data_IF_556903522896
#
_entry.id   IF_556903522896
#
_cell.length_a   1.000
_cell.length_b   1.000
_cell.length_c   1.000
_cell.angle_alpha   90.00
_cell.angle_beta   90.00
_cell.angle_gamma   90.00
#
_symmetry.space_group_name_H-M   'P 1'
#
loop_
_entity.id
_entity.type
_entity.pdbx_description
1 polymer ?
#
# COMPACT_ATOMS: atom_id res chain seq x y z
N UNK A 1 58.49 21.10 9.74
CA UNK A 1 57.46 21.39 9.48
C UNK A 1 56.46 19.50 10.20
N UNK A 2 57.58 18.79 10.22
CA UNK A 2 57.35 17.57 11.11
C UNK A 2 56.82 17.30 12.32
N UNK A 3 57.88 18.70 12.83
CA UNK A 3 57.62 18.38 14.98
C UNK A 3 56.44 19.32 14.86
N UNK A 4 55.47 20.06 14.08
CA UNK A 4 54.28 20.50 14.36
C UNK A 4 53.04 19.80 14.69
N UNK A 5 53.29 18.87 13.46
CA UNK A 5 52.39 17.99 13.02
C UNK A 5 51.92 16.71 14.25
N UNK A 6 53.42 16.53 14.52
CA UNK A 6 53.38 15.36 15.90
C UNK A 6 53.09 15.71 17.02
N UNK A 7 53.20 16.92 17.30
CA UNK A 7 52.81 17.66 18.63
C UNK A 7 50.98 17.99 18.29
N UNK A 8 50.34 18.27 17.73
CA UNK A 8 48.77 18.76 17.82
C UNK A 8 47.99 17.04 17.33
N UNK A 9 49.11 16.13 16.60
CA UNK A 9 48.65 14.77 17.04
C UNK A 9 48.50 14.03 18.50
N UNK A 10 49.41 14.45 19.15
CA UNK A 10 49.88 13.99 20.32
C UNK A 10 48.92 14.89 21.50
N UNK A 11 48.32 15.95 21.35
CA UNK A 11 47.62 17.24 22.45
C UNK A 11 46.15 16.43 21.77
N UNK A 12 45.78 15.93 20.61
CA UNK A 12 44.58 15.64 20.50
C UNK A 12 44.30 14.02 21.18
N UNK A 13 44.98 13.59 21.56
CA UNK A 13 44.97 12.25 22.50
C UNK A 13 44.49 11.92 23.28
N UNK A 14 44.93 13.64 24.04
CA UNK A 14 44.98 13.10 25.46
C UNK A 14 44.05 14.50 26.04
N UNK A 15 42.60 14.35 25.23
CA UNK A 15 41.46 14.90 25.12
C UNK A 15 40.74 13.69 25.42
N UNK A 16 40.80 12.32 25.30
CA UNK A 16 39.80 11.36 25.07
C UNK A 16 39.10 11.23 26.56
N UNK A 17 38.33 11.52 27.20
CA UNK A 17 37.24 11.33 28.34
C UNK A 17 37.74 9.83 28.50
N UNK A 18 38.30 9.43 29.72
CA UNK A 18 38.54 8.35 30.42
C UNK A 18 37.02 7.06 29.90
N UNK A 19 36.83 6.35 29.82
CA UNK A 19 35.78 5.28 29.53
C UNK A 19 34.79 5.40 30.44
N UNK A 20 35.38 5.50 31.84
CA UNK A 20 34.45 5.62 33.24
C UNK A 20 33.43 7.07 33.06
N UNK A 21 34.61 7.85 32.64
CA UNK A 21 33.82 9.51 32.92
C UNK A 21 32.97 9.24 31.76
N UNK A 22 32.69 9.08 30.64
CA UNK A 22 32.34 8.86 29.13
C UNK A 22 30.86 8.48 29.71
N UNK A 23 31.02 6.92 30.38
CA UNK A 23 29.63 6.17 30.76
C UNK A 23 29.47 7.28 31.54
N UNK A 24 29.68 7.40 32.67
CA UNK A 24 28.87 8.20 33.56
C UNK A 24 27.96 9.86 33.18
N UNK A 25 28.61 10.18 31.84
CA UNK A 25 27.94 11.55 31.07
C UNK A 25 26.75 10.49 30.47
N UNK A 26 26.75 9.55 30.26
CA UNK A 26 25.81 9.07 29.27
C UNK A 26 24.81 8.60 30.42
N UNK A 27 25.18 7.61 30.66
CA UNK A 27 24.25 7.81 31.86
C UNK A 27 23.56 8.68 32.87
N UNK A 28 23.89 9.88 32.90
CA UNK A 28 23.61 10.96 33.52
C UNK A 28 22.39 11.67 31.66
N UNK A 29 22.90 11.43 30.86
CA UNK A 29 22.01 11.76 29.53
C UNK A 29 20.86 10.91 29.23
N UNK A 30 21.05 9.21 29.53
CA UNK A 30 19.77 8.72 29.11
C UNK A 30 18.94 8.83 30.60
N UNK A 31 19.03 8.98 31.89
CA UNK A 31 18.51 9.54 32.97
C UNK A 31 17.37 10.65 32.85
N UNK A 32 17.68 11.67 31.96
CA UNK A 32 17.34 13.06 31.87
C UNK A 32 16.45 12.51 30.37
N UNK A 33 16.89 12.15 29.41
CA UNK A 33 15.96 11.30 28.51
C UNK A 33 14.46 10.80 29.18
N UNK A 34 14.91 10.01 30.29
CA UNK A 34 13.91 8.92 30.78
C UNK A 34 13.06 9.95 31.21
N UNK A 35 13.53 11.06 32.15
CA UNK A 35 12.84 11.69 32.70
C UNK A 35 11.62 12.32 32.00
N UNK A 36 12.04 12.65 31.14
CA UNK A 36 11.56 13.47 30.05
C UNK A 36 10.35 12.84 29.41
N UNK A 37 10.81 11.99 29.00
CA UNK A 37 9.60 11.00 28.57
C UNK A 37 8.57 10.41 29.65
N UNK A 38 8.68 10.52 30.23
CA UNK A 38 7.75 10.44 31.89
C UNK A 38 6.77 11.53 32.12
N UNK A 39 7.93 12.51 31.41
CA UNK A 39 6.91 13.87 31.95
C UNK A 39 5.99 13.63 30.61
N UNK A 40 6.40 13.65 29.43
CA UNK A 40 5.59 13.47 28.35
C UNK A 40 4.10 12.49 28.42
N UNK A 41 4.39 11.31 28.55
CA UNK A 41 3.42 10.57 29.03
C UNK A 41 2.59 10.78 29.93
N UNK A 42 2.67 11.99 31.46
CA UNK A 42 1.86 11.89 32.35
C UNK A 42 0.99 13.13 31.32
N UNK A 43 1.71 13.94 30.64
CA UNK A 43 1.09 15.02 30.05
C UNK A 43 -0.19 14.76 28.97
N UNK A 44 0.68 13.47 28.34
CA UNK A 44 -0.53 12.97 27.58
C UNK A 44 -1.68 11.95 28.26
N UNK A 45 -1.83 11.07 29.22
CA UNK A 45 -2.03 10.85 29.79
C UNK A 45 -3.56 11.91 31.08
N UNK A 46 -2.84 13.10 31.03
CA UNK A 46 -3.61 14.09 31.55
C UNK A 46 -4.28 14.57 30.40
N UNK A 47 -4.13 14.75 29.07
CA UNK A 47 -4.61 15.82 27.83
C UNK A 47 -6.04 14.54 27.45
N UNK A 48 -5.35 13.36 27.29
CA UNK A 48 -6.63 12.38 27.10
C UNK A 48 -7.92 11.84 28.15
N UNK A 49 -7.62 12.05 29.61
CA UNK A 49 -8.43 12.50 30.32
C UNK A 49 -9.53 13.38 30.14
N UNK A 50 -9.13 14.81 29.38
CA UNK A 50 -9.24 15.67 29.12
C UNK A 50 -10.57 15.67 28.01
N UNK A 51 -9.94 14.72 27.14
CA UNK A 51 -10.63 14.47 25.59
C UNK A 51 -11.97 13.47 25.73
N UNK A 52 -11.82 12.61 26.95
CA UNK A 52 -12.74 11.62 27.14
C UNK A 52 -13.59 12.39 28.07
N UNK A 53 -15.14 12.45 27.04
CA UNK A 53 -16.43 13.03 27.73
C UNK A 53 -16.28 11.59 29.13
N UNK A 54 -16.96 12.54 29.87
CA UNK A 54 -17.20 11.70 30.95
C UNK A 54 -18.68 10.86 31.37
N UNK A 55 -19.12 9.76 30.85
CA UNK A 55 -19.89 9.22 30.79
C UNK A 55 -20.39 9.04 32.13
N UNK A 56 -21.51 9.39 32.92
CA UNK A 56 -22.12 9.50 34.22
C UNK A 56 -22.33 7.70 34.64
N UNK A 57 -21.58 7.33 34.99
CA UNK A 57 -21.60 5.72 36.03
C UNK A 57 -21.46 5.58 37.23
N UNK A 58 -22.07 5.28 38.12
CA UNK A 58 -21.42 5.06 39.77
C UNK A 58 -19.94 4.97 39.54
N UNK A 59 -18.49 5.01 40.47
CA UNK A 59 -17.67 4.12 40.99
C UNK A 59 -18.09 2.59 41.43
N UNK A 60 -17.83 2.19 39.98
CA UNK A 60 -17.04 0.49 41.22
C UNK A 60 -15.95 0.39 41.27
N UNK A 61 -15.63 -0.59 42.22
CA UNK A 61 -14.17 -0.57 43.11
C UNK A 61 -13.08 -0.29 41.72
N UNK A 62 -11.84 0.41 42.07
CA UNK A 62 -10.63 -0.02 41.27
C UNK A 62 -10.58 -1.63 40.68
N UNK A 63 -10.51 -2.02 39.65
CA UNK A 63 -10.39 -2.76 38.87
C UNK A 63 -8.53 -2.89 38.58
N UNK A 64 -7.26 -3.74 38.70
CA UNK A 64 -6.37 -3.62 38.36
C UNK A 64 -5.76 -2.65 37.12
N UNK A 65 -5.00 -1.22 37.33
CA UNK A 65 -4.85 -0.87 35.98
C UNK A 65 -3.99 -1.71 35.27
N UNK A 66 -4.67 -2.00 33.83
CA UNK A 66 -3.96 -2.47 33.11
C UNK A 66 -3.60 -1.36 32.43
N UNK A 67 -1.62 -1.56 32.69
CA UNK A 67 -0.91 -0.19 32.28
C UNK A 67 -0.95 -1.42 30.92
N UNK A 68 -1.17 -0.71 29.33
CA UNK A 68 -0.18 -0.91 28.29
C UNK A 68 0.52 -1.28 28.48
N UNK A 69 1.42 -2.00 28.53
CA UNK A 69 3.09 -2.74 28.40
C UNK A 69 2.99 -2.19 26.68
N UNK A 70 3.60 -0.89 26.53
CA UNK A 70 4.18 -0.77 25.37
C UNK A 70 5.31 -1.30 25.61
N UNK A 71 5.69 -2.53 25.92
CA UNK A 71 6.98 -3.29 26.05
C UNK A 71 8.02 -3.06 24.78
N UNK A 72 8.91 -2.43 25.16
CA UNK A 72 10.31 -2.42 24.56
C UNK A 72 10.62 -3.87 23.37
N UNK A 73 10.38 -3.55 22.04
CA UNK A 73 10.76 -5.09 21.18
C UNK A 73 11.25 -5.94 22.08
N UNK A 74 10.70 -6.47 22.68
CA UNK A 74 11.64 -7.63 23.15
C UNK A 74 12.62 -8.17 22.48
N UNK A 75 13.92 -8.57 23.19
CA UNK A 75 15.10 -9.36 22.52
C UNK A 75 14.84 -10.66 21.77
N UNK A 76 13.61 -11.02 22.10
CA UNK A 76 12.79 -11.87 21.34
C UNK A 76 11.97 -12.01 20.27
N UNK A 77 11.36 -10.72 20.16
CA UNK A 77 10.73 -10.34 18.63
C UNK A 77 11.98 -9.94 17.83
N UNK A 78 12.96 -9.04 18.24
CA UNK A 78 13.82 -8.95 17.71
C UNK A 78 14.94 -10.64 17.26
N UNK A 79 15.02 -11.10 17.85
CA UNK A 79 15.62 -12.55 17.42
C UNK A 79 14.59 -13.16 16.65
N UNK A 80 13.36 -13.13 17.09
CA UNK A 80 12.65 -13.66 15.92
C UNK A 80 12.07 -13.03 14.34
N UNK A 81 12.35 -12.11 14.62
CA UNK A 81 12.50 -10.90 13.35
C UNK A 81 13.85 -11.41 12.45
N UNK A 82 15.28 -11.49 13.32
CA UNK A 82 16.50 -12.02 12.83
C UNK A 82 16.61 -13.47 12.33
N UNK A 83 16.03 -14.32 13.00
CA UNK A 83 15.82 -15.79 12.37
C UNK A 83 14.92 -16.12 11.42
N UNK A 84 13.74 -14.90 11.13
CA UNK A 84 12.93 -14.78 10.18
C UNK A 84 13.84 -14.63 8.98
N UNK A 85 14.37 -13.47 8.65
CA UNK A 85 15.48 -12.87 7.22
C UNK A 85 16.36 -13.72 7.27
N UNK A 86 17.08 -14.49 8.27
CA UNK A 86 18.01 -15.45 7.86
C UNK A 86 17.54 -16.78 7.28
N UNK A 87 16.48 -17.10 7.72
CA UNK A 87 15.43 -18.26 6.96
C UNK A 87 15.22 -17.83 5.65
N UNK A 88 14.71 -16.79 5.31
CA UNK A 88 14.92 -15.63 4.09
C UNK A 88 15.41 -16.03 3.30
N UNK A 89 16.61 -15.68 3.74
CA UNK A 89 18.10 -15.70 3.31
C UNK A 89 19.08 -16.56 2.91
N UNK A 90 18.73 -18.19 3.94
CA UNK A 90 18.88 -19.28 3.33
C UNK A 90 18.14 -20.29 2.66
N UNK A 91 16.58 -19.67 2.24
CA UNK A 91 15.97 -20.31 1.20
C UNK A 91 15.89 -19.87 -0.10
N UNK A 92 16.19 -17.89 -0.42
CA UNK A 92 16.89 -17.54 -1.18
C UNK A 92 18.07 -18.09 -1.80
N UNK A 93 19.11 -18.12 -0.79
CA UNK A 93 20.24 -18.89 -1.36
C UNK A 93 20.17 -20.55 -1.44
N UNK A 94 18.96 -21.31 -1.14
CA UNK A 94 19.37 -22.87 -1.35
C UNK A 94 18.29 -22.82 -3.05
N UNK A 95 17.58 -22.18 -3.26
CA UNK A 95 16.89 -21.81 -4.06
C UNK A 95 17.73 -21.47 -5.45
N UNK A 96 19.24 -20.44 -4.81
CA UNK A 96 19.54 -20.22 -6.09
C UNK A 96 20.74 -21.37 -6.46
N UNK A 97 21.70 -22.06 -5.38
CA UNK A 97 22.34 -23.19 -5.49
C UNK A 97 22.17 -24.33 -5.64
N UNK A 98 21.10 -25.01 -5.50
CA UNK A 98 20.45 -25.96 -5.49
C UNK A 98 20.02 -26.41 -7.27
N UNK A 99 20.33 -25.47 -7.71
CA UNK A 99 20.05 -25.27 -9.22
C UNK A 99 21.35 -26.61 -9.95
N UNK A 100 21.78 -27.14 -9.28
CA UNK A 100 23.09 -27.91 -9.48
C UNK A 100 22.25 -29.28 -10.00
N UNK A 101 22.81 -30.56 -9.31
CA UNK A 101 22.64 -32.21 -9.79
C UNK A 101 21.58 -32.82 -9.94
N UNK A 102 20.72 -32.26 -8.84
CA UNK A 102 19.08 -33.10 -9.06
C UNK A 102 18.14 -32.66 -10.37
N UNK A 103 17.60 -33.35 -10.75
CA UNK A 103 17.15 -33.05 -11.72
C UNK A 103 15.51 -32.68 -11.48
N UNK A 104 15.02 -32.27 -12.65
CA UNK A 104 14.17 -30.53 -12.36
C UNK A 104 12.74 -31.21 -11.36
N UNK A 105 12.28 -32.87 -11.69
CA UNK A 105 11.06 -32.93 -10.59
C UNK A 105 11.20 -33.37 -9.21
N UNK A 106 12.60 -33.36 -9.05
CA UNK A 106 12.42 -33.90 -7.83
C UNK A 106 13.28 -32.38 -6.67
N UNK A 107 13.32 -31.59 -7.32
CA UNK A 107 13.32 -29.97 -6.80
C UNK A 107 11.97 -29.49 -6.91
N UNK A 108 10.97 -29.82 -7.93
CA UNK A 108 9.60 -29.22 -7.48
C UNK A 108 8.99 -29.67 -6.33
N UNK A 109 9.10 -31.29 -6.14
CA UNK A 109 8.57 -31.40 -5.08
C UNK A 109 9.05 -31.47 -4.08
N UNK A 110 10.23 -30.57 -3.84
CA UNK A 110 10.83 -30.95 -2.04
C UNK A 110 10.84 -29.05 -1.85
N UNK A 111 10.76 -28.65 -3.07
CA UNK A 111 10.49 -27.16 -2.91
C UNK A 111 8.40 -27.10 -2.52
N UNK A 112 7.81 -27.26 -3.29
CA UNK A 112 6.22 -27.67 -3.17
C UNK A 112 5.68 -28.21 -2.06
N UNK A 113 6.76 -28.98 -1.04
CA UNK A 113 6.41 -29.85 0.41
C UNK A 113 6.82 -28.81 1.54
N UNK A 114 7.78 -28.12 1.18
CA UNK A 114 8.55 -27.23 1.77
C UNK A 114 7.08 -25.65 2.33
N UNK A 115 6.89 -25.13 1.08
CA UNK A 115 6.32 -24.62 1.11
C UNK A 115 4.76 -24.76 1.55
N UNK A 116 3.89 -25.92 1.11
CA UNK A 116 2.84 -26.43 1.89
C UNK A 116 3.06 -26.52 3.42
N UNK A 117 4.30 -27.11 3.57
CA UNK A 117 4.41 -26.92 5.28
C UNK A 117 4.14 -25.77 5.62
N UNK A 118 4.94 -24.92 5.11
CA UNK A 118 5.01 -23.50 5.53
C UNK A 118 3.87 -22.64 5.55
N UNK A 119 2.83 -23.02 4.89
CA UNK A 119 1.45 -22.94 4.64
C UNK A 119 0.62 -23.12 5.90
N UNK A 120 0.68 -24.70 6.52
CA UNK A 120 0.13 -25.13 7.27
C UNK A 120 0.53 -25.00 8.64
N UNK A 121 2.08 -24.54 8.57
CA UNK A 121 2.15 -24.33 9.95
C UNK A 121 1.30 -22.99 10.93
N UNK A 122 1.38 -21.46 10.24
CA UNK A 122 1.00 -20.99 10.51
C UNK A 122 -0.67 -21.05 11.41
N UNK A 123 -1.16 -22.01 10.82
CA UNK A 123 -2.88 -22.42 11.44
C UNK A 123 -3.05 -23.77 12.97
N UNK A 124 -1.50 -24.37 12.67
CA UNK A 124 -0.92 -25.33 14.15
C UNK A 124 -0.40 -24.56 15.02
N UNK A 125 0.17 -22.96 14.56
CA UNK A 125 0.65 -21.90 15.96
C UNK A 125 -0.68 -21.28 16.20
N UNK A 126 -1.13 -20.58 15.57
CA UNK A 126 -2.65 -20.16 15.84
C UNK A 126 -3.50 -21.16 16.75
N UNK A 127 -3.69 -22.25 16.51
CA UNK A 127 -4.45 -23.21 17.74
C UNK A 127 -3.55 -23.16 19.26
N UNK A 128 -2.10 -22.93 19.02
CA UNK A 128 -1.43 -23.02 20.44
C UNK A 128 -1.39 -21.59 20.75
N UNK A 129 -1.86 -20.14 20.20
CA UNK A 129 -2.29 -19.05 20.98
C UNK A 129 -0.55 -18.26 20.22
N UNK A 130 0.05 -19.02 19.59
CA UNK A 130 1.53 -18.07 18.99
C UNK A 130 1.37 -17.34 18.03
N UNK A 131 0.67 -16.29 18.24
CA UNK A 131 -0.15 -15.10 16.77
C UNK A 131 1.16 -14.88 16.35
N UNK A 132 2.81 -13.70 17.05
CA UNK A 132 3.90 -13.56 16.75
C UNK A 132 4.40 -14.34 15.46
N UNK A 133 4.44 -15.53 16.16
CA UNK A 133 5.74 -16.72 15.22
C UNK A 133 4.60 -17.34 14.09
N UNK A 134 3.36 -17.21 14.19
CA UNK A 134 2.20 -17.41 13.15
C UNK A 134 2.47 -16.51 12.20
N UNK A 135 2.40 -15.49 12.33
CA UNK A 135 2.45 -14.28 11.71
C UNK A 135 3.69 -14.34 10.57
N UNK A 136 5.03 -14.27 10.98
CA UNK A 136 6.04 -14.51 10.93
C UNK A 136 6.41 -15.90 10.01
N UNK A 137 5.77 -17.46 10.37
CA UNK A 137 5.99 -18.24 9.43
C UNK A 137 5.27 -18.15 8.19
N UNK A 138 3.97 -17.38 8.39
CA UNK A 138 2.80 -16.78 7.50
C UNK A 138 3.36 -16.02 6.19
N UNK A 139 4.36 -14.94 6.67
CA UNK A 139 4.83 -14.06 5.93
C UNK A 139 6.15 -14.75 4.93
N UNK A 140 6.93 -15.23 5.35
CA UNK A 140 7.91 -16.45 4.90
C UNK A 140 7.23 -17.75 4.10
N UNK A 141 6.08 -18.04 4.29
CA UNK A 141 5.08 -18.77 3.42
C UNK A 141 4.73 -18.02 1.92
N UNK A 142 4.40 -16.72 2.37
CA UNK A 142 3.85 -15.94 1.11
C UNK A 142 5.45 -16.02 0.24
N UNK A 143 6.34 -15.78 0.78
CA UNK A 143 7.52 -15.89 0.04
C UNK A 143 7.64 -16.75 -0.50
N UNK A 144 7.86 -17.89 -0.03
CA UNK A 144 8.23 -19.64 -0.98
C UNK A 144 6.93 -19.74 -1.74
N UNK A 145 5.96 -19.13 -2.03
CA UNK A 145 4.69 -19.51 -3.23
C UNK A 145 5.20 -18.03 -4.08
N UNK A 146 5.95 -17.18 -4.29
CA UNK A 146 6.55 -16.17 -5.04
C UNK A 146 7.80 -17.15 -5.75
N UNK A 147 8.54 -17.67 -4.59
CA UNK A 147 9.47 -18.44 -5.20
C UNK A 147 9.36 -19.69 -6.29
N UNK A 148 8.26 -20.23 -5.14
CA UNK A 148 7.77 -21.58 -6.46
C UNK A 148 7.01 -20.90 -7.68
N UNK A 149 6.23 -19.76 -8.05
CA UNK A 149 5.70 -19.32 -9.17
C UNK A 149 6.97 -18.76 -10.05
N UNK A 150 8.29 -18.12 -9.61
CA UNK A 150 9.40 -17.96 -10.37
C UNK A 150 10.37 -19.32 -11.07
N UNK A 151 10.10 -20.51 -10.09
CA UNK A 151 10.84 -21.64 -9.77
C UNK A 151 9.77 -22.26 -11.47
N UNK A 152 8.66 -22.56 -11.11
CA UNK A 152 7.68 -23.08 -12.55
C UNK A 152 7.91 -22.14 -13.44
N UNK A 153 8.13 -20.87 -13.40
CA UNK A 153 8.31 -20.40 -15.19
C UNK A 153 9.79 -20.46 -15.78
N UNK A 154 10.71 -20.48 -14.79
CA UNK A 154 11.99 -21.19 -15.30
C UNK A 154 11.75 -22.72 -15.86
N UNK A 155 11.63 -23.28 -15.09
CA UNK A 155 11.40 -24.96 -15.31
C UNK A 155 10.34 -25.07 -16.52
N UNK A 156 9.35 -25.12 -16.14
CA UNK A 156 8.38 -25.91 -16.86
C UNK A 156 7.56 -24.60 -18.23
N UNK A 157 8.28 -23.52 -18.08
CA UNK A 157 7.49 -22.54 -19.33
C UNK A 157 8.32 -22.06 -19.63
N UNK A 158 9.71 -21.91 -19.87
CA UNK A 158 10.37 -21.30 -20.37
C UNK A 158 9.99 -20.34 -21.96
N UNK A 159 9.51 -21.11 -22.80
CA UNK A 159 9.04 -20.17 -24.24
C UNK A 159 7.67 -19.18 -23.76
N UNK A 160 7.45 -19.57 -22.33
CA UNK A 160 6.02 -18.39 -22.38
C UNK A 160 6.52 -16.82 -22.35
N UNK A 161 5.58 -16.08 -22.73
CA UNK A 161 5.41 -14.85 -22.68
C UNK A 161 5.87 -13.86 -20.70
N UNK A 162 7.01 -13.49 -20.79
CA UNK A 162 7.43 -13.40 -19.45
C UNK A 162 5.69 -12.39 -18.84
N UNK A 163 6.25 -11.23 -19.35
CA UNK A 163 5.00 -10.41 -18.78
C UNK A 163 3.71 -11.27 -18.62
N UNK A 164 3.12 -12.10 -19.70
CA UNK A 164 1.92 -12.94 -19.81
C UNK A 164 1.52 -13.96 -18.48
N UNK A 165 3.21 -14.45 -18.47
CA UNK A 165 2.59 -15.37 -17.44
C UNK A 165 3.01 -14.82 -15.54
N UNK A 166 3.79 -13.53 -15.56
CA UNK A 166 3.78 -12.97 -14.40
C UNK A 166 2.40 -12.11 -13.93
N UNK A 167 1.96 -11.47 -14.74
CA UNK A 167 -0.04 -11.06 -14.44
C UNK A 167 -0.54 -12.06 -14.07
N UNK A 168 -0.49 -13.67 -15.03
CA UNK A 168 -1.24 -14.75 -14.59
C UNK A 168 -1.01 -15.19 -13.28
N UNK A 169 0.56 -15.30 -12.60
CA UNK A 169 0.96 -15.74 -11.55
C UNK A 169 0.78 -15.02 -10.33
N UNK A 170 0.55 -13.58 -10.74
CA UNK A 170 -0.13 -12.50 -9.51
C UNK A 170 -0.92 -12.38 -9.24
N UNK A 171 -2.30 -12.84 -10.24
CA UNK A 171 -3.22 -13.02 -10.35
C UNK A 171 -3.55 -14.16 -9.34
N UNK A 172 -2.99 -15.73 -9.85
CA UNK A 172 -3.13 -16.81 -8.66
C UNK A 172 -2.68 -16.40 -7.97
N UNK A 173 -1.70 -15.96 -7.16
CA UNK A 173 -0.89 -15.70 -5.82
C UNK A 173 -2.06 -14.88 -4.99
N UNK A 174 -2.31 -13.15 -5.49
CA UNK A 174 -3.31 -12.56 -5.35
C UNK A 174 -4.89 -13.09 -4.87
N UNK A 175 -4.77 -14.16 -5.34
CA UNK A 175 -6.23 -14.88 -5.14
C UNK A 175 -5.88 -15.99 -4.16
N UNK A 176 -4.79 -16.86 -4.14
CA UNK A 176 -4.51 -17.80 -3.00
C UNK A 176 -4.33 -17.04 -1.42
N UNK A 177 -3.54 -15.93 -1.84
CA UNK A 177 -3.77 -15.33 -0.31
C UNK A 177 -4.59 -14.40 0.09
N UNK A 178 -5.61 -14.14 -0.56
CA UNK A 178 -6.77 -13.43 0.10
C UNK A 178 -7.67 -14.68 0.52
N UNK A 179 -7.74 -16.18 -0.05
CA UNK A 179 -8.07 -16.97 0.36
C UNK A 179 -7.91 -17.94 1.54
N UNK A 180 -6.11 -17.88 1.90
CA UNK A 180 -5.48 -17.63 2.54
C UNK A 180 -5.57 -17.02 4.01
N UNK A 181 -5.72 -15.61 4.10
CA UNK A 181 -6.30 -14.42 5.02
C UNK A 181 -7.62 -14.21 4.79
N UNK A 182 -8.52 -14.71 4.55
CA UNK A 182 -9.51 -15.16 5.09
C UNK A 182 -10.15 -16.62 5.45
N UNK A 183 -9.39 -17.38 5.45
CA UNK A 183 -9.11 -18.32 6.27
C UNK A 183 -8.70 -18.56 7.51
N UNK A 184 -7.58 -18.04 7.68
CA UNK A 184 -6.92 -17.46 9.03
C UNK A 184 -7.02 -15.94 9.05
N UNK A 185 -8.16 -15.90 9.49
CA UNK A 185 -8.73 -14.27 10.13
C UNK A 185 -7.42 -13.34 10.82
N UNK A 186 -7.23 -14.34 11.78
CA UNK A 186 -6.03 -13.84 13.05
C UNK A 186 -4.43 -13.68 11.81
N UNK A 187 -4.25 -13.71 11.00
CA UNK A 187 -2.92 -13.14 10.57
C UNK A 187 -3.38 -12.06 9.52
N UNK A 188 -2.48 -10.94 9.57
CA UNK A 188 -2.49 -9.69 9.17
C UNK A 188 -1.99 -9.49 7.53
N UNK A 189 -1.06 -10.08 7.48
CA UNK A 189 0.05 -9.80 6.39
C UNK A 189 -0.98 -10.27 5.16
N UNK A 190 -1.26 -11.46 4.99
CA UNK A 190 -2.22 -11.97 3.88
C UNK A 190 -2.69 -11.19 3.25
N UNK A 191 -4.03 -10.34 3.55
CA UNK A 191 -4.61 -9.83 3.17
C UNK A 191 -4.05 -8.61 2.36
N UNK A 192 -3.55 -7.75 3.06
CA UNK A 192 -2.30 -6.75 2.69
C UNK A 192 -1.81 -7.01 1.34
N UNK A 193 -1.01 -8.21 1.65
CA UNK A 193 -0.30 -8.66 0.48
C UNK A 193 -1.17 -9.01 -0.96
N UNK A 194 -2.65 -9.74 -0.69
CA UNK A 194 -3.47 -9.97 -1.67
C UNK A 194 -3.88 -8.81 -2.77
N UNK A 195 -3.97 -7.71 -1.72
CA UNK A 195 -4.16 -6.58 -2.36
C UNK A 195 -3.36 -5.57 -3.07
N UNK A 196 -2.12 -5.88 -2.67
CA UNK A 196 -0.73 -5.02 -3.53
C UNK A 196 -0.28 -6.42 -4.83
N UNK A 197 -0.59 -7.33 -4.84
CA UNK A 197 -0.36 -7.91 -5.59
C UNK A 197 -1.73 -8.13 -6.62
N UNK A 198 -2.79 -7.94 -6.59
CA UNK A 198 -3.80 -7.95 -7.05
C UNK A 198 -3.53 -6.79 -7.92
N UNK A 199 -3.29 -5.68 -7.96
CA UNK A 199 -3.08 -4.67 -8.72
C UNK A 199 -2.06 -4.78 -9.95
N UNK A 200 -1.22 -5.78 -10.21
CA UNK A 200 -0.55 -6.09 -10.94
C UNK A 200 -1.15 -6.60 -12.03
N UNK A 201 -2.40 -7.71 -12.11
CA UNK A 201 -2.69 -8.32 -13.22
C UNK A 201 -3.00 -8.29 -14.39
N UNK A 202 -4.19 -6.74 -14.14
CA UNK A 202 -4.77 -5.92 -15.51
C UNK A 202 -4.11 -5.53 -16.35
N UNK A 203 -2.99 -4.72 -15.54
CA UNK A 203 -1.86 -3.73 -16.26
C UNK A 203 -0.45 -4.70 -17.15
N UNK A 204 -0.51 -5.73 -16.38
CA UNK A 204 0.97 -6.69 -16.84
C UNK A 204 0.02 -7.19 -18.12
N UNK A 205 -1.44 -7.87 -17.77
CA UNK A 205 -1.91 -8.64 -19.60
C UNK A 205 -2.00 -7.20 -20.12
N UNK A 206 -2.66 -6.28 -19.87
CA UNK A 206 -2.13 -5.08 -20.85
C UNK A 206 -1.34 -4.68 -21.85
N UNK A 207 -0.01 -4.88 -21.26
CA UNK A 207 1.24 -4.95 -21.65
C UNK A 207 1.79 -5.87 -21.95
N UNK A 208 1.51 -7.08 -21.36
CA UNK A 208 1.59 -8.30 -22.09
C UNK A 208 1.18 -8.96 -23.65
N UNK A 209 -0.05 -8.19 -24.37
CA UNK A 209 -0.96 -8.01 -25.14
C UNK A 209 -0.70 -6.96 -26.40
N UNK A 210 0.52 -6.63 -26.18
CA UNK A 210 1.34 -4.99 -26.53
C UNK A 210 -0.18 -4.04 -27.05
N UNK A 211 -1.27 -4.06 -25.93
CA UNK A 211 -2.09 -2.75 -25.85
C UNK A 211 -1.61 -1.47 -25.58
N UNK A 212 -2.29 0.04 -26.24
CA UNK A 212 -2.01 0.80 -26.08
C UNK A 212 -2.36 1.37 -24.86
N UNK A 213 -1.05 2.67 -24.53
CA UNK A 213 -1.96 3.58 -23.19
C UNK A 213 -3.51 4.03 -22.77
N UNK A 214 -4.47 3.62 -23.76
CA UNK A 214 -5.62 3.76 -23.39
C UNK A 214 -6.51 2.65 -22.71
N UNK A 215 -5.50 1.08 -23.54
CA UNK A 215 -6.26 -0.09 -22.74
C UNK A 215 -5.61 -0.18 -21.85
N UNK A 216 -4.01 0.11 -21.44
CA UNK A 216 -3.35 0.58 -19.51
C UNK A 216 -4.13 1.59 -19.02
N UNK A 217 -5.02 2.39 -19.74
CA UNK A 217 -5.68 3.29 -19.00
C UNK A 217 -6.93 2.80 -18.16
N UNK A 218 -8.01 2.05 -19.30
CA UNK A 218 -8.78 1.40 -18.73
C UNK A 218 -8.52 -0.02 -17.95
N UNK A 219 -7.51 -0.61 -17.58
CA UNK A 219 -6.89 -1.71 -17.11
C UNK A 219 -6.77 -1.57 -15.51
N UNK A 220 -5.79 -0.12 -15.70
CA UNK A 220 -5.91 0.37 -14.33
C UNK A 220 -6.97 0.96 -13.81
N UNK A 221 -7.93 1.74 -14.70
CA UNK A 221 -9.44 2.18 -13.92
C UNK A 221 -10.37 1.11 -13.36
N UNK A 222 -9.89 -0.25 -13.92
CA UNK A 222 -10.34 -1.22 -13.43
C UNK A 222 -9.94 -1.94 -11.96
N UNK A 223 -9.02 -1.53 -12.32
CA UNK A 223 -8.10 -2.21 -10.63
C UNK A 223 -8.69 -1.09 -9.67
N UNK A 224 -8.96 0.24 -9.95
CA UNK A 224 -9.26 0.76 -8.99
C UNK A 224 -10.69 1.12 -8.45
N UNK A 225 -11.37 0.19 -9.80
CA UNK A 225 -12.96 0.14 -8.99
C UNK A 225 -12.80 -1.22 -8.42
N UNK A 226 -12.05 -2.54 -8.47
CA UNK A 226 -11.66 -3.06 -7.48
C UNK A 226 -11.69 -3.32 -6.45
N UNK A 227 -10.92 -2.17 -6.24
CA UNK A 227 -9.89 -1.63 -4.76
C UNK A 227 -11.58 -0.21 -4.42
N UNK A 228 -11.84 0.22 -4.66
CA UNK A 228 -13.08 0.62 -3.91
C UNK A 228 -14.04 -0.25 -3.86
N UNK A 229 -14.74 -0.73 -4.49
CA UNK A 229 -15.43 -2.11 -3.88
C UNK A 229 -14.84 -2.86 -2.75
N UNK A 230 -13.64 -3.31 -2.66
CA UNK A 230 -12.95 -3.95 -1.19
C UNK A 230 -13.08 -2.81 -0.62
N UNK A 231 -12.84 -1.46 -0.63
CA UNK A 231 -12.94 -0.50 1.07
C UNK A 231 -14.36 -0.35 1.27
N UNK A 232 -15.52 -0.41 0.43
CA UNK A 232 -16.58 -0.49 0.70
C UNK A 232 -17.28 -2.13 1.20
N UNK A 233 -16.45 -3.39 1.37
CA UNK A 233 -16.89 -4.19 1.92
C UNK A 233 -15.86 -4.81 2.78
N UNK A 234 -14.79 -4.87 2.35
CA UNK A 234 -13.68 -5.66 3.70
C UNK A 234 -14.12 -4.94 5.04
N UNK A 235 -13.88 -5.29 6.22
CA UNK A 235 -13.93 -5.26 7.61
C UNK A 235 -12.53 -5.01 7.72
N UNK A 236 -11.57 -5.68 7.24
CA UNK A 236 -10.13 -6.02 7.82
C UNK A 236 -10.00 -4.38 7.56
N UNK A 237 -9.53 -3.77 8.98
CA UNK A 237 -8.57 -2.19 8.64
C UNK A 237 -7.59 -2.16 7.71
N UNK A 238 -6.22 -2.88 7.74
CA UNK A 238 -5.28 -2.52 7.49
C UNK A 238 -5.31 -2.82 5.77
N UNK A 239 -6.21 -3.79 5.36
CA UNK A 239 -6.15 -4.49 3.70
C UNK A 239 -7.27 -3.01 2.99
N UNK A 240 -8.19 -2.16 3.62
CA UNK A 240 -9.25 -1.10 3.61
C UNK A 240 -8.12 -0.37 3.19
N UNK A 241 -7.28 0.13 4.17
CA UNK A 241 -6.52 1.45 4.05
C UNK A 241 -5.53 0.87 3.05
N UNK A 242 -5.25 0.00 2.46
CA UNK A 242 -4.29 -0.23 1.30
C UNK A 242 -4.84 -0.45 0.77
N UNK A 243 -5.84 -0.98 0.31
CA UNK A 243 -7.21 -0.56 -1.39
C UNK A 243 -7.42 0.74 -1.57
N UNK A 244 -7.82 1.62 -0.57
CA UNK A 244 -8.11 2.84 -0.28
C UNK A 244 -6.63 4.21 -1.29
N UNK A 245 -5.47 3.70 -0.71
CA UNK A 245 -4.56 3.95 -1.67
C UNK A 245 -4.25 3.56 -3.01
N UNK A 246 -4.33 2.39 -3.00
CA UNK A 246 -4.22 2.00 -4.35
C UNK A 246 -4.86 2.38 -5.22
N UNK A 247 -6.42 2.74 -5.26
CA UNK A 247 -7.38 3.18 -5.41
C UNK A 247 -6.88 4.49 -6.04
N UNK A 248 -6.69 5.39 -5.35
CA UNK A 248 -6.10 6.45 -5.31
C UNK A 248 -4.89 6.88 -6.21
N UNK A 249 -4.28 5.92 -6.48
CA UNK A 249 -3.28 6.03 -7.24
C UNK A 249 -3.34 5.56 -8.67
N UNK A 250 -3.97 3.94 -8.92
CA UNK A 250 -4.25 3.25 -9.84
C UNK A 250 -5.61 4.13 -11.12
N UNK A 251 -6.52 4.90 -9.93
CA UNK A 251 -7.29 5.64 -10.66
C UNK A 251 -6.83 7.04 -11.08
N UNK A 252 -5.95 7.36 -9.99
CA UNK A 252 -4.93 8.58 -10.96
C UNK A 252 -4.15 8.71 -11.78
N UNK A 253 -3.09 7.74 -12.59
CA UNK A 253 -2.30 7.03 -12.87
C UNK A 253 -3.27 7.10 -14.56
N UNK A 254 -4.74 5.87 -14.47
CA UNK A 254 -5.14 6.15 -15.29
C UNK A 254 -6.11 7.73 -15.95
N UNK A 255 -6.41 8.21 -15.12
CA UNK A 255 -7.01 9.31 -15.43
C UNK A 255 -5.89 10.24 -16.48
N UNK A 256 -4.54 10.63 -15.55
CA UNK A 256 -3.20 11.08 -15.98
C UNK A 256 -3.06 10.74 -17.82
N UNK A 257 -2.83 9.03 -17.61
CA UNK A 257 -3.17 8.55 -19.23
C UNK A 257 -3.98 8.90 -20.07
N UNK A 258 -5.32 9.17 -19.70
CA UNK A 258 -6.41 9.54 -20.54
C UNK A 258 -6.26 11.35 -21.01
N UNK A 259 -5.95 12.04 -19.90
CA UNK A 259 -5.69 13.41 -20.11
C UNK A 259 -4.27 13.60 -21.34
N UNK A 260 -3.43 13.17 -20.58
CA UNK A 260 -2.15 12.97 -21.54
C UNK A 260 -2.79 12.77 -23.28
N UNK A 261 -3.65 11.64 -23.51
CA UNK A 261 -4.21 11.16 -24.86
C UNK A 261 -4.93 12.15 -25.25
N UNK A 262 -6.01 12.48 -24.31
CA UNK A 262 -7.32 13.89 -24.76
C UNK A 262 -6.33 14.99 -25.32
N UNK A 263 -5.36 15.53 -24.23
CA UNK A 263 -4.62 17.01 -25.10
C UNK A 263 -3.64 16.61 -25.97
N UNK A 264 -3.48 15.67 -26.35
CA UNK A 264 -2.86 15.75 -28.01
C UNK A 264 -3.45 15.09 -29.24
N UNK A 265 -4.49 14.14 -28.84
CA UNK A 265 -5.87 14.18 -29.89
C UNK A 265 -6.10 15.31 -31.03
N UNK A 266 -5.62 14.92 -32.35
CA UNK A 266 -5.65 16.08 -33.33
C UNK A 266 -7.43 16.08 -33.56
N UNK A 267 -7.76 14.80 -33.35
CA UNK A 267 -9.55 14.87 -34.58
C UNK A 267 -10.41 14.84 -33.34
N UNK A 268 -11.64 15.23 -33.37
CA UNK A 268 -13.10 14.43 -33.04
C UNK A 268 -12.88 13.01 -32.29
N UNK A 269 -12.81 12.27 -32.95
CA UNK A 269 -12.81 10.25 -33.14
C UNK A 269 -11.80 10.27 -31.77
N UNK A 270 -10.33 11.02 -32.61
CA UNK A 270 -9.39 10.11 -31.57
C UNK A 270 -9.15 10.97 -29.75
N UNK A 271 -10.28 11.84 -29.54
CA UNK A 271 -10.21 12.75 -28.47
C UNK A 271 -11.28 11.86 -27.43
N UNK A 272 -12.39 11.65 -28.37
CA UNK A 272 -13.62 10.91 -27.69
C UNK A 272 -13.29 9.31 -27.04
N UNK A 273 -12.19 8.71 -27.51
CA UNK A 273 -11.78 7.37 -26.67
C UNK A 273 -11.33 7.53 -25.19
N UNK A 274 -10.54 9.04 -25.01
CA UNK A 274 -9.66 8.90 -23.97
C UNK A 274 -10.68 9.75 -22.48
N UNK A 275 -11.72 10.47 -23.85
CA UNK A 275 -13.09 11.24 -23.03
C UNK A 275 -13.69 10.48 -22.43
N UNK A 276 -13.78 8.95 -22.87
CA UNK A 276 -14.89 8.40 -22.24
C UNK A 276 -14.46 7.58 -21.03
N UNK A 277 -12.87 7.45 -21.13
CA UNK A 277 -12.19 6.89 -19.97
C UNK A 277 -12.24 7.97 -18.59
N UNK A 278 -12.26 9.63 -19.09
CA UNK A 278 -12.06 10.42 -17.86
C UNK A 278 -13.83 10.93 -17.46
N UNK A 279 -14.76 10.38 -18.59
CA UNK A 279 -15.37 10.94 -18.27
C UNK A 279 -16.06 9.19 -16.95
N UNK A 280 -15.53 8.02 -17.23
CA UNK A 280 -16.24 7.00 -16.67
C UNK A 280 -14.52 7.03 -15.28
N UNK A 281 -14.33 7.53 -14.90
CA UNK A 281 -13.37 8.09 -14.03
C UNK A 281 -13.97 9.24 -13.29
N UNK A 282 -14.54 10.25 -13.93
CA UNK A 282 -15.61 11.33 -12.98
C UNK A 282 -16.96 11.09 -12.26
N UNK A 283 -17.48 9.81 -13.26
CA UNK A 283 -18.67 9.36 -12.52
C UNK A 283 -18.46 8.07 -11.55
N UNK A 284 -17.10 7.51 -11.17
CA UNK A 284 -16.58 6.95 -10.34
C UNK A 284 -16.32 7.63 -9.19
N UNK A 285 -15.29 8.73 -9.71
CA UNK A 285 -15.19 9.99 -8.94
C UNK A 285 -16.64 10.64 -7.81
N UNK A 286 -17.11 10.72 -8.44
CA UNK A 286 -18.49 11.42 -8.08
C UNK A 286 -19.00 10.40 -7.19
N UNK A 287 -19.10 9.34 -7.44
CA UNK A 287 -20.11 7.74 -6.50
C UNK A 287 -19.59 8.06 -5.68
N UNK A 288 -17.76 8.05 -5.15
CA UNK A 288 -17.06 7.68 -4.31
C UNK A 288 -17.36 8.87 -3.53
N UNK A 289 -17.45 10.32 -3.81
CA UNK A 289 -17.84 11.23 -3.34
C UNK A 289 -18.86 11.47 -2.40
N UNK A 290 -20.26 10.47 -2.85
CA UNK A 290 -21.46 10.64 -2.44
C UNK A 290 -21.08 9.44 -1.01
N UNK A 291 -20.36 7.79 -1.48
CA UNK A 291 -20.57 7.41 -0.35
C UNK A 291 -19.09 7.36 0.11
N UNK A 292 -18.59 7.95 0.04
CA UNK A 292 -16.97 8.17 1.60
C UNK A 292 -17.19 9.24 1.97
N UNK A 293 -17.59 9.55 3.04
CA UNK A 293 -17.60 11.39 3.44
C UNK A 293 -16.35 11.74 3.74
N UNK A 294 -15.20 11.39 3.88
CA UNK A 294 -13.87 11.54 4.10
C UNK A 294 -13.13 11.69 3.48
N UNK A 295 -13.71 11.47 2.15
CA UNK A 295 -12.85 11.52 0.64
C UNK A 295 -13.67 12.25 -0.36
N UNK A 296 -14.86 13.03 0.05
CA UNK A 296 -15.73 13.31 -0.51
C UNK A 296 -15.16 14.57 -1.84
N UNK A 297 -14.36 15.59 -0.88
CA UNK A 297 -13.80 16.43 -1.33
C UNK A 297 -13.07 16.51 -2.35
N UNK A 298 -12.19 15.45 -2.13
CA UNK A 298 -10.70 15.24 -2.94
C UNK A 298 -11.16 14.39 -4.12
N UNK A 299 -12.30 13.34 -4.09
CA UNK A 299 -12.94 12.46 -4.84
C UNK A 299 -14.02 13.61 -5.78
N UNK A 300 -14.84 14.22 -5.50
CA UNK A 300 -15.46 15.06 -6.56
C UNK A 300 -14.22 16.30 -6.78
N UNK A 301 -13.42 16.98 -6.64
CA UNK A 301 -12.49 17.49 -6.92
C UNK A 301 -11.65 17.15 -8.20
N UNK A 302 -11.22 15.52 -8.34
CA UNK A 302 -10.73 15.10 -9.60
C UNK A 302 -11.73 14.28 -10.22
N UNK A 303 -13.01 14.37 -9.61
CA UNK A 303 -14.22 13.90 -11.01
C UNK A 303 -14.81 15.19 -11.76
N UNK A 304 -14.60 16.71 -10.90
CA UNK A 304 -14.56 18.00 -12.07
C UNK A 304 -13.59 17.70 -12.72
N UNK A 305 -11.99 17.96 -12.30
CA UNK A 305 -10.93 18.28 -13.33
C UNK A 305 -11.35 16.83 -14.50
N UNK A 306 -11.57 15.52 -14.04
CA UNK A 306 -11.92 14.52 -15.48
C UNK A 306 -13.24 14.85 -15.71
N UNK A 307 -14.04 15.58 -15.62
CA UNK A 307 -15.42 16.02 -16.73
C UNK A 307 -14.45 17.35 -17.32
N UNK A 308 -13.90 18.12 -17.20
CA UNK A 308 -13.78 19.17 -17.33
C UNK A 308 -12.80 19.14 -18.67
N UNK A 309 -11.82 18.41 -18.45
CA UNK A 309 -10.89 18.02 -19.33
C UNK A 309 -11.11 16.97 -20.71
N UNK A 310 -12.16 15.77 -20.35
CA UNK A 310 -13.36 15.23 -20.98
C UNK A 310 -13.54 16.08 -22.19
N UNK A 311 -14.65 17.02 -21.54
CA UNK A 311 -15.26 17.62 -22.46
C UNK A 311 -14.23 18.61 -23.56
N UNK A 312 -13.26 19.09 -22.71
CA UNK A 312 -12.31 20.25 -23.38
C UNK A 312 -12.00 19.73 -24.33
N UNK A 313 -11.38 18.17 -24.43
CA UNK A 313 -10.77 17.04 -25.40
C UNK A 313 -11.41 17.20 -26.85
N UNK A 314 -12.66 17.18 -26.32
CA UNK A 314 -13.65 16.61 -27.47
C UNK A 314 -13.93 18.21 -28.28
N UNK A 315 -13.91 19.11 -27.56
CA UNK A 315 -14.46 20.75 -27.93
C UNK A 315 -13.64 21.20 -28.90
N UNK A 316 -11.49 21.14 -28.82
CA UNK A 316 -10.64 21.79 -28.93
C UNK A 316 -10.51 21.65 -30.37
N UNK A 317 -10.75 20.06 -31.29
CA UNK A 317 -10.57 19.58 -32.39
C UNK A 317 -12.14 20.14 -33.31
N UNK A 318 -12.88 20.67 -32.36
CA UNK A 318 -14.37 20.48 -33.14
C UNK A 318 -14.88 22.15 -32.99
N UNK A 319 -14.15 22.66 -32.83
CA UNK A 319 -14.89 24.46 -32.61
C UNK A 319 -13.33 24.99 -32.39
N UNK A 320 -13.55 26.27 -33.50
CA UNK A 320 -12.55 27.84 -32.94
C UNK A 320 -12.31 28.32 -31.38
N UNK A 321 -11.01 28.29 -31.46
CA UNK A 321 -10.70 28.70 -29.89
C UNK A 321 -11.88 29.12 -28.92
N UNK A 322 -12.57 30.36 -29.90
CA UNK A 322 -13.27 31.38 -28.58
C UNK A 322 -14.77 30.64 -28.74
N UNK A 323 -15.24 29.63 -29.30
CA UNK A 323 -16.02 28.75 -28.89
C UNK A 323 -15.84 27.74 -27.94
N UNK A 324 -14.60 27.07 -28.07
CA UNK A 324 -14.20 26.32 -26.78
C UNK A 324 -14.58 26.80 -25.66
N UNK A 325 -14.47 28.06 -25.05
CA UNK A 325 -14.18 28.95 -23.92
C UNK A 325 -16.16 29.49 -23.39
N UNK A 326 -16.93 29.05 -24.02
CA UNK A 326 -18.22 28.95 -23.70
C UNK A 326 -18.54 27.43 -23.84
N UNK A 327 -18.22 26.55 -24.17
CA UNK A 327 -18.13 25.03 -23.67
C UNK A 327 -17.47 24.90 -22.78
N UNK A 328 -16.38 25.59 -21.99
CA UNK A 328 -15.66 25.34 -20.53
C UNK A 328 -16.98 25.82 -20.00
N UNK A 329 -17.49 27.10 -20.34
CA UNK A 329 -18.19 27.85 -19.18
C UNK A 329 -19.60 26.95 -19.24
N UNK A 330 -19.94 25.76 -20.29
CA UNK A 330 -21.12 25.73 -19.88
C UNK A 330 -20.99 23.93 -19.10
N UNK A 331 -20.12 23.84 -19.46
CA UNK A 331 -19.57 22.32 -18.74
C UNK A 331 -19.20 22.90 -17.20
N UNK A 332 -18.44 23.82 -16.60
CA UNK A 332 -18.64 24.84 -16.00
C UNK A 332 -20.11 24.55 -15.18
N UNK A 333 -21.50 25.51 -16.00
CA UNK A 333 -22.88 25.28 -15.51
C UNK A 333 -23.38 24.02 -14.92
N UNK A 334 -22.81 23.23 -16.01
CA UNK A 334 -23.41 22.13 -15.76
C UNK A 334 -22.98 21.33 -14.13
N UNK A 335 -21.88 21.25 -14.16
CA UNK A 335 -21.38 20.95 -12.97
C UNK A 335 -21.71 21.26 -11.95
N UNK A 336 -22.19 22.48 -12.17
CA UNK A 336 -23.40 23.76 -10.33
C UNK A 336 -24.32 23.04 -10.99
N UNK A 337 -25.11 22.36 -11.77
CA UNK A 337 -25.96 21.83 -11.20
C UNK A 337 -26.70 20.54 -10.41
N UNK A 338 -25.07 20.20 -10.87
CA UNK A 338 -25.30 18.98 -10.28
C UNK A 338 -24.79 19.20 -8.64
N UNK A 339 -25.14 20.27 -8.03
CA UNK A 339 -24.82 20.82 -6.88
C UNK A 339 -26.19 20.73 -5.91
N UNK A 340 -27.41 20.71 -7.12
CA UNK A 340 -28.73 20.63 -6.36
C UNK A 340 -28.75 19.69 -6.44
N UNK A 341 -28.30 18.73 -6.93
CA UNK A 341 -28.59 17.07 -6.00
C UNK A 341 -27.98 16.81 -4.55
N UNK A 342 -28.79 16.01 -3.58
CA UNK A 342 -28.69 15.79 -2.14
C UNK A 342 -26.93 15.13 -1.89
N UNK A 343 -26.02 15.80 -2.42
CA UNK A 343 -24.58 16.12 -1.83
C UNK A 343 -24.07 16.18 -1.10
N UNK A 344 -23.01 15.62 -0.50
CA UNK A 344 -22.58 15.82 1.30
C UNK A 344 -21.69 17.27 0.74
N UNK A 345 -21.63 18.19 1.27
CA UNK A 345 -21.50 19.44 1.40
C UNK A 345 -20.00 19.80 1.08
N UNK A 346 -19.02 18.87 1.42
CA UNK A 346 -16.92 18.87 0.76
C UNK A 346 -17.42 18.13 -0.66
N UNK A 347 -18.28 17.54 -1.11
CA UNK A 347 -17.99 16.90 -2.34
C UNK A 347 -18.68 18.11 -3.23
N UNK A 348 -19.55 19.28 -2.85
CA UNK A 348 -20.05 20.36 -3.45
C UNK A 348 -18.88 21.16 -3.59
N UNK A 349 -17.83 21.78 -2.60
CA UNK A 349 -16.81 22.29 -2.21
C UNK A 349 -15.81 21.61 -3.20
N UNK A 350 -15.77 20.70 -3.60
CA UNK A 350 -14.22 20.34 -4.56
C UNK A 350 -15.04 20.03 -5.63
N UNK A 351 -16.44 20.13 -6.22
CA UNK A 351 -16.58 20.35 -8.09
C UNK A 351 -16.63 22.04 -8.18
N UNK A 352 -17.14 22.71 -7.23
CA UNK A 352 -16.80 24.12 -7.33
C UNK A 352 -15.38 24.82 -7.15
N UNK A 353 -13.83 23.86 -6.87
CA UNK A 353 -12.87 24.32 -7.03
C UNK A 353 -12.27 23.59 -8.20
N UNK A 354 -12.64 22.32 -8.92
CA UNK A 354 -12.58 21.73 -10.08
C UNK A 354 -12.61 22.92 -11.04
#
# INVERSE_FOLDING_TARGET
MARAVARTTLQTMENVPRPAEELAVLDGELARIDARRAQLLARRSYLLTLLTPAAPGPPGPPGPVRVPETSPPSVQNVLLALGGVLLTVAAIAFTVVSWGPMGTGGRSIVLGTVTLAALAAPAALLRRGLTSTAEAVGALALVLTVLDAYALYRVALPETDPLGYTATACAALAALWAAYGLLLDRLRTPLPAAVLTAQLPLSLWALAAGAGQLTLGWALLATAVADIALVLRAKPVPARSIAGVTAWVTGGWALLIACGLSVTAGTVPEAARPGLLLAAGAALGLWVAVRVPAVAFAAALVAGLAAITATGGLLRPAVPIGWAVVGYLLCGAALLTTVRAPLPVLAVRGLCAA
#
